data_IF_681760386745
#
_entry.id   IF_681760386745
#
_cell.length_a   1.000
_cell.length_b   1.000
_cell.length_c   1.000
_cell.angle_alpha   90.00
_cell.angle_beta   90.00
_cell.angle_gamma   90.00
#
_symmetry.space_group_name_H-M   'P 1'
#
loop_
_entity.id
_entity.type
_entity.pdbx_description
1 polymer ?
#
# COMPACT_ATOMS: atom_id res chain seq x y z
N UNK A 1 -8.31 -26.93 35.12
CA UNK A 1 -8.19 -27.24 33.86
C UNK A 1 -9.34 -26.48 33.26
N UNK A 2 -10.51 -26.02 34.05
CA UNK A 2 -11.60 -25.80 33.49
C UNK A 2 -11.12 -24.13 32.76
N UNK A 3 -10.26 -23.30 33.86
CA UNK A 3 -9.85 -21.79 33.06
C UNK A 3 -8.95 -21.72 31.92
N UNK A 4 -7.70 -22.77 31.62
CA UNK A 4 -6.75 -22.84 30.08
C UNK A 4 -7.89 -23.10 29.07
N UNK A 5 -8.88 -23.48 29.69
CA UNK A 5 -9.75 -23.82 28.28
C UNK A 5 -10.84 -22.53 27.27
N UNK A 6 -11.06 -22.08 28.52
CA UNK A 6 -11.61 -20.54 28.95
C UNK A 6 -10.78 -19.69 28.27
N UNK A 7 -9.56 -19.98 28.32
CA UNK A 7 -8.44 -18.31 28.02
C UNK A 7 -8.20 -18.75 26.49
N UNK A 8 -8.63 -20.11 26.52
CA UNK A 8 -7.99 -20.75 24.78
C UNK A 8 -8.91 -20.23 23.61
N UNK A 9 -10.57 -20.43 23.99
CA UNK A 9 -11.55 -20.41 23.43
C UNK A 9 -11.55 -18.71 23.36
N UNK A 10 -11.56 -17.49 24.35
CA UNK A 10 -10.94 -16.51 24.17
C UNK A 10 -10.38 -16.04 23.62
N UNK A 11 -9.08 -16.41 23.26
CA UNK A 11 -7.84 -16.05 22.46
C UNK A 11 -8.29 -16.63 20.96
N UNK A 12 -8.87 -17.22 20.89
CA UNK A 12 -9.30 -18.39 19.54
C UNK A 12 -10.37 -17.28 18.72
N UNK A 13 -11.66 -16.86 19.94
CA UNK A 13 -12.21 -15.78 19.44
C UNK A 13 -11.87 -14.32 18.80
N UNK A 14 -10.80 -14.03 19.86
CA UNK A 14 -10.16 -12.64 19.63
C UNK A 14 -9.02 -12.62 18.47
N UNK A 15 -8.73 -13.78 18.24
CA UNK A 15 -8.35 -13.86 16.72
C UNK A 15 -8.93 -14.26 15.62
N UNK A 16 -9.79 -14.44 15.26
CA UNK A 16 -11.24 -14.37 14.29
C UNK A 16 -12.13 -12.96 14.68
N UNK A 17 -11.72 -12.11 15.50
CA UNK A 17 -11.86 -10.69 15.46
C UNK A 17 -11.04 -9.71 14.91
N UNK A 18 -9.55 -9.90 15.37
CA UNK A 18 -8.49 -9.25 14.67
C UNK A 18 -8.57 -9.34 13.04
N UNK A 19 -8.46 -10.78 12.72
CA UNK A 19 -9.58 -11.18 11.27
C UNK A 19 -10.38 -10.26 10.64
N UNK A 20 -11.38 -10.65 11.38
CA UNK A 20 -12.69 -9.36 10.70
C UNK A 20 -11.97 -7.93 10.55
N UNK A 21 -11.57 -7.18 11.78
CA UNK A 21 -11.39 -5.89 11.53
C UNK A 21 -10.19 -5.34 10.75
N UNK A 22 -8.94 -6.20 10.48
CA UNK A 22 -7.66 -5.95 9.27
C UNK A 22 -8.91 -6.44 7.71
N UNK A 23 -9.55 -7.37 7.64
CA UNK A 23 -10.31 -7.56 6.66
C UNK A 23 -11.25 -6.15 5.81
N UNK A 24 -11.90 -5.27 7.09
CA UNK A 24 -12.75 -4.19 6.94
C UNK A 24 -11.71 -3.22 6.19
N UNK A 25 -10.33 -2.88 6.93
CA UNK A 25 -9.55 -1.95 6.69
C UNK A 25 -9.16 -2.24 5.12
N UNK A 26 -8.41 -3.21 4.71
CA UNK A 26 -8.02 -4.03 3.98
C UNK A 26 -9.33 -3.91 2.80
N UNK A 27 -10.51 -4.38 2.86
CA UNK A 27 -11.23 -4.27 2.37
C UNK A 27 -11.79 -2.51 1.82
N UNK A 28 -12.10 -1.53 2.58
CA UNK A 28 -12.17 -0.19 2.41
C UNK A 28 -11.05 0.02 1.65
N UNK A 29 -9.31 -0.22 1.77
CA UNK A 29 -8.62 -0.14 1.08
C UNK A 29 -8.57 -0.01 -0.56
N UNK A 30 -8.92 -1.46 -0.84
CA UNK A 30 -9.67 -2.00 -2.04
C UNK A 30 -10.88 -1.31 -2.92
N UNK A 31 -11.65 -0.48 -2.08
CA UNK A 31 -12.64 -0.44 -2.30
C UNK A 31 -12.38 1.35 -2.79
N UNK A 32 -11.63 1.52 -1.93
CA UNK A 32 -11.17 3.00 -2.52
C UNK A 32 -10.10 2.97 -3.69
N UNK A 33 -9.37 2.25 -3.75
CA UNK A 33 -8.21 2.16 -4.59
C UNK A 33 -8.67 1.76 -5.35
N UNK A 34 -9.95 0.65 -6.17
CA UNK A 34 -10.63 0.66 -7.41
C UNK A 34 -11.61 1.81 -8.16
N UNK A 35 -11.76 2.70 -7.03
CA UNK A 35 -12.80 3.64 -7.72
C UNK A 35 -12.63 4.35 -9.02
N UNK A 36 -11.11 4.54 -8.98
CA UNK A 36 -10.78 4.70 -10.63
C UNK A 36 -10.72 3.57 -12.23
N UNK A 37 -11.07 2.32 -11.15
CA UNK A 37 -11.61 1.27 -12.06
C UNK A 37 -13.01 0.99 -12.78
N UNK A 38 -13.67 1.48 -11.91
CA UNK A 38 -15.26 1.30 -11.63
C UNK A 38 -16.07 2.54 -12.27
N UNK A 39 -15.31 3.91 -12.63
CA UNK A 39 -16.06 4.90 -13.05
C UNK A 39 -15.83 5.49 -14.44
N UNK A 40 -16.59 5.82 -15.22
CA UNK A 40 -16.57 6.51 -16.35
C UNK A 40 -15.75 7.79 -16.52
N UNK A 41 -16.08 8.34 -15.13
CA UNK A 41 -15.22 10.61 -15.36
C UNK A 41 -14.93 10.84 -13.78
N UNK A 42 -14.08 11.31 -13.84
CA UNK A 42 -13.42 11.74 -12.42
C UNK A 42 -14.35 12.59 -11.73
N UNK A 43 -15.30 12.89 -12.34
CA UNK A 43 -16.22 13.78 -10.70
C UNK A 43 -16.86 12.90 -9.87
N UNK A 44 -17.56 11.76 -10.63
CA UNK A 44 -18.10 10.34 -10.37
C UNK A 44 -16.99 9.67 -9.33
N UNK A 45 -15.65 9.77 -9.55
CA UNK A 45 -14.78 9.51 -8.40
C UNK A 45 -14.53 10.32 -7.59
N UNK A 46 -14.83 11.63 -7.58
CA UNK A 46 -14.52 12.72 -6.74
C UNK A 46 -15.85 11.98 -5.63
N UNK A 47 -16.88 12.36 -6.38
CA UNK A 47 -17.99 12.08 -5.38
C UNK A 47 -18.19 10.63 -4.45
N UNK A 48 -17.57 9.77 -4.98
CA UNK A 48 -17.37 8.22 -4.37
C UNK A 48 -16.26 8.34 -3.09
N UNK A 49 -15.20 9.10 -3.95
CA UNK A 49 -13.87 9.65 -2.52
C UNK A 49 -14.81 10.12 -1.44
N UNK A 50 -15.39 11.31 -1.78
CA UNK A 50 -16.12 12.08 -0.71
C UNK A 50 -17.24 11.17 0.30
N UNK A 51 -18.23 10.40 -0.32
CA UNK A 51 -18.81 9.45 0.48
C UNK A 51 -17.84 8.89 1.33
N UNK A 52 -17.28 7.91 1.04
CA UNK A 52 -16.09 7.57 2.01
C UNK A 52 -15.53 8.65 3.01
N UNK A 53 -15.16 9.83 3.08
CA UNK A 53 -14.99 10.53 4.05
C UNK A 53 -15.95 11.06 4.86
N UNK A 54 -17.31 11.16 4.29
CA UNK A 54 -18.41 11.62 5.06
C UNK A 54 -18.99 10.31 5.91
N UNK A 55 -18.49 9.48 5.22
CA UNK A 55 -18.71 8.17 6.20
C UNK A 55 -17.84 7.99 7.24
N UNK A 56 -16.80 8.33 6.84
CA UNK A 56 -16.06 8.26 8.13
C UNK A 56 -16.22 9.23 9.52
N UNK A 57 -16.74 10.79 8.78
CA UNK A 57 -16.80 11.91 9.79
C UNK A 57 -18.21 11.65 9.78
N UNK A 58 -19.14 10.27 10.19
CA UNK A 58 -20.57 10.16 10.74
C UNK A 58 -21.36 10.89 9.73
N UNK A 59 -21.03 11.42 8.76
CA UNK A 59 -22.40 12.54 7.90
C UNK A 59 -22.81 11.53 6.64
N UNK A 60 -22.31 10.48 6.04
CA UNK A 60 -22.48 9.62 5.01
C UNK A 60 -24.20 9.40 5.20
N UNK A 61 -24.47 9.54 4.11
CA UNK A 61 -26.01 9.94 2.83
C UNK A 61 -26.11 8.47 2.66
N UNK A 62 -27.75 8.45 2.42
CA UNK A 62 -27.94 6.94 2.47
C UNK A 62 -27.69 5.88 3.32
N UNK A 63 -28.28 4.55 3.50
CA UNK A 63 -27.86 3.23 4.01
C UNK A 63 -26.63 3.29 4.34
N UNK A 64 -25.57 4.04 4.65
CA UNK A 64 -24.62 3.30 5.55
C UNK A 64 -24.26 2.14 6.25
N UNK A 65 -25.33 1.76 7.21
CA UNK A 65 -25.08 0.37 7.34
C UNK A 65 -26.17 -0.40 6.52
N UNK A 66 -25.88 -0.17 5.71
CA UNK A 66 -26.58 -1.56 4.54
C UNK A 66 -24.95 -1.77 3.77
N UNK A 67 -23.84 -0.94 4.30
CA UNK A 67 -22.67 -1.33 3.60
C UNK A 67 -21.90 -1.75 4.18
N UNK A 68 -21.85 -3.28 3.55
CA UNK A 68 -21.03 -4.04 4.65
C UNK A 68 -19.41 -3.93 5.43
N UNK A 69 -18.97 -2.97 4.27
CA UNK A 69 -17.64 -2.82 4.11
C UNK A 69 -17.67 -1.91 5.33
N UNK A 70 -18.75 -0.30 4.76
CA UNK A 70 -18.53 1.00 5.75
C UNK A 70 -18.80 1.12 7.21
N UNK A 71 -19.86 -0.24 7.64
CA UNK A 71 -20.20 -0.49 9.19
C UNK A 71 -18.99 -1.37 10.01
N UNK A 72 -18.66 -2.22 8.91
CA UNK A 72 -17.22 -2.75 9.76
C UNK A 72 -16.32 -1.89 9.88
N UNK A 73 -16.07 -0.91 8.92
CA UNK A 73 -15.22 -0.27 9.02
C UNK A 73 -15.45 1.23 10.09
N UNK A 74 -16.29 1.35 10.69
CA UNK A 74 -16.92 2.56 11.51
C UNK A 74 -16.84 1.56 13.24
N UNK A 75 -17.53 0.57 12.81
CA UNK A 75 -16.92 -0.39 14.07
C UNK A 75 -15.16 -0.92 14.81
N UNK A 76 -14.41 -0.81 13.47
CA UNK A 76 -13.00 -1.08 13.27
C UNK A 76 -12.20 0.13 13.81
N UNK A 77 -12.95 1.41 14.06
CA UNK A 77 -12.72 2.88 13.87
C UNK A 77 -12.69 3.02 15.73
N UNK A 78 -14.03 3.13 16.21
CA UNK A 78 -14.34 3.14 17.48
C UNK A 78 -13.59 2.20 18.22
N UNK A 79 -13.77 0.50 18.16
CA UNK A 79 -13.04 -0.29 18.58
C UNK A 79 -11.66 0.06 19.34
N UNK A 80 -10.91 0.14 18.13
CA UNK A 80 -9.08 0.48 17.89
C UNK A 80 -8.85 1.95 18.48
N UNK A 81 -9.92 2.95 18.27
CA UNK A 81 -9.68 4.17 18.34
C UNK A 81 -8.71 4.87 16.82
N UNK A 82 -9.21 4.51 16.04
CA UNK A 82 -8.37 4.05 14.71
C UNK A 82 -8.33 5.98 14.10
N UNK A 83 -7.25 6.58 14.31
CA UNK A 83 -6.85 7.98 13.77
C UNK A 83 -7.50 7.85 12.43
N UNK A 84 -8.95 8.47 12.79
CA UNK A 84 -9.32 9.21 10.73
C UNK A 84 -8.89 9.90 10.03
N UNK A 85 -7.85 10.57 10.36
CA UNK A 85 -7.01 11.64 9.50
C UNK A 85 -6.16 11.03 8.70
N UNK A 86 -5.85 9.50 8.97
CA UNK A 86 -5.03 8.75 8.31
C UNK A 86 -5.73 8.67 7.18
N UNK A 87 -6.80 7.82 7.66
CA UNK A 87 -8.08 7.32 6.63
C UNK A 87 -8.39 8.11 5.41
N UNK A 88 -8.59 9.40 5.92
CA UNK A 88 -8.89 10.89 4.92
C UNK A 88 -7.60 11.07 4.13
N UNK A 89 -6.08 10.86 4.79
CA UNK A 89 -5.12 10.69 4.20
C UNK A 89 -4.93 9.97 3.03
N UNK A 90 -5.28 8.98 3.36
CA UNK A 90 -5.64 7.67 2.40
C UNK A 90 -6.63 8.31 1.23
N UNK A 91 -7.55 8.18 1.75
CA UNK A 91 -8.82 8.84 0.60
C UNK A 91 -8.45 9.91 -0.38
N UNK A 92 -7.19 11.23 0.10
CA UNK A 92 -7.09 11.80 -0.31
C UNK A 92 -6.04 11.72 -1.07
N UNK A 93 -4.79 11.03 -1.13
CA UNK A 93 -3.72 10.65 -2.03
C UNK A 93 -4.35 9.86 -3.12
N UNK A 94 -5.99 9.04 -2.79
CA UNK A 94 -6.40 7.92 -4.19
C UNK A 94 -7.14 9.30 -5.11
N UNK A 95 -7.26 10.50 -4.60
CA UNK A 95 -7.73 11.52 -5.28
C UNK A 95 -6.84 11.69 -6.59
N UNK A 96 -5.67 11.63 -6.34
CA UNK A 96 -4.42 11.65 -7.85
C UNK A 96 -4.46 10.71 -8.55
N UNK A 97 -5.67 9.59 -8.27
CA UNK A 97 -5.36 8.18 -9.18
C UNK A 97 -6.68 8.53 -10.05
N UNK A 98 -7.76 9.72 -9.73
CA UNK A 98 -9.18 9.55 -10.65
C UNK A 98 -8.25 10.66 -11.93
N UNK A 99 -7.25 11.56 -12.05
CA UNK A 99 -6.28 12.66 -13.09
C UNK A 99 -5.58 11.58 -13.84
N UNK A 100 -5.05 12.42 -14.72
CA UNK A 100 -3.99 11.72 -15.97
C UNK A 100 -2.68 12.71 -15.67
N UNK A 101 -2.99 13.51 -14.82
CA UNK A 101 -1.80 14.06 -14.56
C UNK A 101 -0.50 13.54 -13.89
N UNK A 102 0.41 13.89 -14.42
CA UNK A 102 1.76 13.49 -14.15
C UNK A 102 2.36 13.01 -12.48
N UNK A 103 2.84 12.96 -11.99
CA UNK A 103 3.60 12.77 -10.88
C UNK A 103 4.90 13.33 -11.37
N UNK A 104 4.85 15.26 -10.90
CA UNK A 104 5.72 16.12 -11.05
C UNK A 104 7.26 15.15 -10.32
N UNK A 105 7.04 15.46 -9.22
CA UNK A 105 8.83 15.06 -7.81
C UNK A 105 8.34 13.48 -7.50
N UNK A 106 9.98 13.42 -7.48
CA UNK A 106 9.99 12.62 -6.58
C UNK A 106 9.20 12.73 -4.77
N UNK A 107 9.36 13.86 -4.19
CA UNK A 107 8.86 14.45 -3.18
C UNK A 107 6.78 13.72 -2.71
N UNK A 108 6.27 14.52 -4.28
CA UNK A 108 5.54 14.10 -4.33
C UNK A 108 4.61 12.40 -4.66
N UNK A 109 5.81 11.90 -5.12
CA UNK A 109 5.63 10.18 -5.40
C UNK A 109 5.35 9.92 -3.42
N UNK A 110 6.91 10.61 -2.83
CA UNK A 110 6.69 9.77 -1.77
C UNK A 110 5.79 10.41 -0.84
N UNK A 111 5.05 11.60 -1.28
CA UNK A 111 3.82 12.13 -0.06
C UNK A 111 2.23 10.82 -0.85
N UNK A 112 2.84 10.47 -2.06
CA UNK A 112 1.61 9.78 -2.13
C UNK A 112 1.50 8.04 -1.75
N UNK A 113 2.44 7.98 -1.65
CA UNK A 113 3.58 6.53 -0.95
C UNK A 113 2.97 6.83 0.37
N UNK A 114 3.22 7.60 1.12
CA UNK A 114 3.19 7.65 2.23
C UNK A 114 1.51 7.47 2.55
N UNK A 115 1.10 8.48 2.10
CA UNK A 115 -0.47 8.79 1.95
C UNK A 115 -1.06 7.38 1.97
N UNK A 116 -1.09 6.36 0.91
CA UNK A 116 -1.65 5.37 0.85
C UNK A 116 -0.94 3.47 1.18
N UNK A 117 0.19 4.07 1.48
CA UNK A 117 1.04 2.82 2.03
C UNK A 117 1.37 2.76 3.23
N UNK A 118 2.02 3.89 3.42
CA UNK A 118 2.84 3.85 5.03
C UNK A 118 1.41 4.17 6.15
N UNK A 119 0.44 4.81 5.67
CA UNK A 119 -0.61 4.92 6.07
C UNK A 119 -1.50 3.53 6.75
N UNK A 120 -1.79 2.74 5.27
CA UNK A 120 -2.72 2.09 5.95
C UNK A 120 -1.69 0.45 6.88
N UNK A 121 0.17 0.96 6.71
CA UNK A 121 0.65 0.20 7.60
C UNK A 121 0.49 0.64 8.87
N UNK A 122 0.00 1.70 9.01
CA UNK A 122 -0.05 2.23 10.62
C UNK A 122 -1.96 1.77 11.20
N UNK A 123 -1.90 2.10 10.44
CA UNK A 123 -3.58 1.76 10.84
C UNK A 123 -3.73 -0.05 11.37
N UNK A 124 -3.38 -1.16 10.35
CA UNK A 124 -2.98 -2.12 10.76
C UNK A 124 -2.05 -3.02 11.79
N UNK A 125 -1.11 -2.25 11.80
CA UNK A 125 -0.16 -1.85 13.16
C UNK A 125 -0.76 -1.64 14.50
N UNK A 126 -1.80 -0.24 14.40
CA UNK A 126 -2.25 0.09 15.16
C UNK A 126 -3.59 -1.06 16.08
N UNK A 127 -4.27 -1.69 14.92
CA UNK A 127 -5.12 -2.91 15.06
C UNK A 127 -4.77 -4.12 15.96
N UNK A 128 -3.62 -3.82 15.66
CA UNK A 128 -2.81 -5.65 16.05
C UNK A 128 -1.86 -5.28 17.36
N UNK A 129 -1.79 -3.57 17.74
CA UNK A 129 -1.42 -3.57 18.95
C UNK A 129 -2.93 -3.13 19.90
N UNK A 130 -3.70 -3.87 19.62
CA UNK A 130 -5.05 -3.57 20.46
C UNK A 130 -5.31 -1.79 20.66
N UNK A 131 -5.15 -1.03 19.29
CA UNK A 131 -5.84 0.21 19.50
C UNK A 131 -4.26 1.26 19.96
N UNK A 132 -3.18 0.67 20.46
CA UNK A 132 -2.22 1.44 20.87
C UNK A 132 -1.09 2.04 19.71
N UNK A 133 -0.78 3.18 19.74
CA UNK A 133 0.53 3.67 18.45
C UNK A 133 1.43 3.08 18.92
N UNK A 134 2.11 2.26 17.76
CA UNK A 134 3.30 1.61 18.20
C UNK A 134 4.38 2.61 18.21
N UNK A 135 5.56 2.58 18.73
CA UNK A 135 6.82 3.42 18.33
C UNK A 135 7.64 2.93 17.56
N UNK A 136 6.89 2.63 16.12
CA UNK A 136 8.02 2.39 14.93
C UNK A 136 7.70 2.92 14.00
N UNK A 137 7.09 4.60 13.69
CA UNK A 137 6.92 5.14 13.09
C UNK A 137 8.08 5.50 11.70
N UNK A 138 9.29 5.81 12.04
CA UNK A 138 10.47 5.15 10.96
C UNK A 138 10.51 3.83 10.04
N UNK A 139 9.95 2.58 10.80
CA UNK A 139 10.29 1.89 10.09
C UNK A 139 8.58 1.41 9.47
N UNK A 140 7.64 2.23 9.75
CA UNK A 140 6.34 2.13 8.66
C UNK A 140 6.42 2.86 7.58
N UNK A 141 7.22 4.32 8.26
CA UNK A 141 7.27 5.44 6.62
C UNK A 141 8.38 4.23 5.61
N UNK A 142 9.79 4.15 6.22
CA UNK A 142 10.46 3.69 4.58
C UNK A 142 9.62 2.18 4.00
N UNK A 143 9.25 1.17 4.98
CA UNK A 143 8.43 0.04 4.70
C UNK A 143 7.03 0.08 3.50
N UNK A 144 6.71 1.52 4.22
CA UNK A 144 5.27 2.10 3.07
C UNK A 144 5.79 2.30 2.03
N UNK A 145 7.04 3.36 1.97
CA UNK A 145 7.17 4.21 0.84
C UNK A 145 7.94 2.85 -0.26
N UNK A 146 8.96 2.08 0.60
CA UNK A 146 9.90 0.95 -0.23
C UNK A 146 8.76 0.18 -1.38
N UNK A 147 7.51 -0.58 -0.14
CA UNK A 147 6.71 -1.30 -0.62
C UNK A 147 5.67 -0.72 -2.11
N UNK A 148 4.87 0.72 -1.85
CA UNK A 148 4.63 1.49 -2.63
C UNK A 148 5.16 1.81 -4.28
N UNK A 149 6.49 2.22 -4.37
CA UNK A 149 7.17 2.51 -5.20
C UNK A 149 7.64 1.00 -6.14
N UNK A 150 7.70 -0.11 -5.14
CA UNK A 150 8.14 -1.33 -5.84
C UNK A 150 6.56 -1.86 -6.34
N UNK A 151 5.61 -1.57 -6.03
CA UNK A 151 3.72 -1.94 -6.51
C UNK A 151 3.80 -0.97 -7.59
N UNK A 152 4.17 0.57 -7.85
CA UNK A 152 3.76 1.34 -9.22
C UNK A 152 4.46 0.83 -9.93
N UNK A 153 6.27 0.60 -9.66
CA UNK A 153 6.94 -0.07 -11.12
C UNK A 153 6.14 -1.42 -11.32
N UNK A 154 5.75 -2.54 -10.70
CA UNK A 154 5.12 -3.45 -11.39
C UNK A 154 3.95 -3.06 -11.86
N UNK A 155 3.15 -2.16 -11.68
CA UNK A 155 2.12 -1.57 -12.21
C UNK A 155 2.87 -0.83 -13.81
N UNK A 156 3.60 -0.34 -13.58
CA UNK A 156 3.94 0.52 -14.79
C UNK A 156 3.48 0.09 -16.25
N UNK A 157 3.29 -1.09 -16.48
CA UNK A 157 2.86 -1.29 -17.95
C UNK A 157 1.50 -1.50 -17.64
N UNK A 158 0.41 -1.27 -16.49
CA UNK A 158 -0.72 -1.23 -16.79
C UNK A 158 -1.02 0.71 -16.79
N UNK A 159 0.15 0.80 -16.19
CA UNK A 159 -0.63 2.28 -15.92
C UNK A 159 -0.50 3.16 -16.91
N UNK A 160 0.99 3.06 -17.79
CA UNK A 160 1.18 3.76 -19.09
C UNK A 160 0.38 2.85 -19.88
N UNK A 161 -0.12 1.93 -20.26
CA UNK A 161 -1.72 2.06 -20.92
C UNK A 161 -2.21 2.53 -20.55
N UNK A 162 -2.87 2.89 -19.44
CA UNK A 162 -4.11 3.48 -19.27
C UNK A 162 -3.53 5.58 -19.30
N UNK A 163 -2.67 5.48 -19.93
CA UNK A 163 -1.92 7.13 -19.99
C UNK A 163 -1.71 7.72 -18.33
N UNK A 164 -1.61 7.02 -17.90
CA UNK A 164 -1.10 7.43 -16.36
C UNK A 164 0.08 7.46 -15.98
N UNK A 165 0.79 8.38 -15.51
CA UNK A 165 2.42 8.49 -14.87
C UNK A 165 3.04 8.38 -13.46
N UNK A 166 2.98 7.70 -13.16
CA UNK A 166 3.42 7.50 -11.71
C UNK A 166 4.81 7.74 -11.17
N UNK A 167 6.03 7.79 -12.54
CA UNK A 167 7.09 7.74 -12.43
C UNK A 167 7.33 9.53 -12.40
N UNK A 168 7.83 9.98 -11.59
CA UNK A 168 8.04 11.36 -11.31
C UNK A 168 8.83 11.98 -12.84
N UNK A 169 7.82 12.87 -13.45
CA UNK A 169 8.52 13.98 -14.42
C UNK A 169 10.12 14.24 -14.27
N UNK A 170 10.27 14.99 -13.38
CA UNK A 170 11.82 15.05 -13.16
C UNK A 170 13.00 14.02 -12.80
N UNK A 171 12.73 12.75 -12.79
CA UNK A 171 13.12 11.44 -12.87
C UNK A 171 13.61 11.42 -14.42
N UNK A 172 12.43 11.54 -15.19
CA UNK A 172 12.65 10.83 -16.44
C UNK A 172 13.26 12.03 -17.37
N UNK A 173 12.74 13.55 -17.23
CA UNK A 173 13.45 14.54 -17.63
C UNK A 173 15.39 14.58 -17.61
N UNK A 174 15.88 13.83 -15.99
CA UNK A 174 16.98 14.15 -15.83
C UNK A 174 17.69 12.95 -16.66
N UNK A 175 17.02 11.87 -17.07
CA UNK A 175 17.46 10.69 -18.03
C UNK A 175 17.40 11.02 -19.62
N UNK A 176 16.81 12.45 -19.90
CA UNK A 176 16.16 12.76 -21.20
C UNK A 176 15.48 12.09 -21.64
N UNK A 177 14.38 11.82 -20.95
CA UNK A 177 13.31 11.33 -21.82
C UNK A 177 11.90 11.66 -20.90
N UNK A 178 10.96 11.43 -21.25
CA UNK A 178 9.25 12.18 -21.01
C UNK A 178 8.03 11.36 -20.88
N UNK A 179 7.21 12.01 -20.67
CA UNK A 179 5.77 11.07 -20.67
C UNK A 179 5.10 10.75 -22.33
N UNK A 180 5.79 11.36 -23.30
CA UNK A 180 6.00 10.68 -24.90
C UNK A 180 6.31 9.03 -24.89
N UNK A 181 7.82 9.18 -24.31
CA UNK A 181 8.49 7.64 -24.62
C UNK A 181 7.30 7.11 -23.89
N UNK A 182 6.72 6.76 -22.82
CA UNK A 182 6.03 6.04 -22.02
C UNK A 182 5.18 5.67 -22.67
N UNK A 183 4.17 6.94 -23.22
CA UNK A 183 3.09 6.56 -24.04
C UNK A 183 3.27 5.69 -25.49
N UNK A 184 4.57 5.91 -25.70
CA UNK A 184 5.18 5.54 -26.82
C UNK A 184 5.12 3.75 -27.16
N UNK A 185 5.24 3.06 -25.63
CA UNK A 185 5.50 1.82 -25.49
C UNK A 185 7.12 0.94 -25.50
N UNK A 186 7.73 1.46 -25.42
CA UNK A 186 8.99 1.33 -26.03
C UNK A 186 10.30 1.98 -24.73
N UNK A 187 10.87 0.68 -24.67
CA UNK A 187 11.95 0.58 -23.57
C UNK A 187 13.41 0.44 -24.06
N UNK A 188 13.08 2.57 -23.72
CA UNK A 188 14.47 3.00 -24.66
C UNK A 188 15.47 3.15 -23.14
N UNK A 189 16.81 2.78 -23.47
CA UNK A 189 17.83 2.90 -22.43
C UNK A 189 17.78 4.35 -21.68
N UNK A 190 17.39 5.53 -22.06
CA UNK A 190 16.63 6.51 -21.04
C UNK A 190 15.88 6.19 -20.42
N UNK A 191 14.76 5.79 -20.91
CA UNK A 191 13.80 5.14 -19.59
C UNK A 191 13.67 3.62 -18.88
N UNK A 192 14.84 2.95 -19.09
CA UNK A 192 15.15 2.01 -18.83
C UNK A 192 16.00 2.34 -17.14
N UNK A 193 17.13 3.91 -17.36
CA UNK A 193 17.88 4.18 -16.63
C UNK A 193 17.28 4.99 -15.84
N UNK A 194 15.93 6.02 -16.20
CA UNK A 194 14.50 6.78 -14.95
C UNK A 194 14.35 5.39 -13.87
N UNK A 195 13.85 4.23 -14.51
CA UNK A 195 13.12 3.32 -13.85
C UNK A 195 14.17 2.51 -12.87
N UNK A 196 15.63 2.55 -13.69
CA UNK A 196 16.20 2.02 -12.39
C UNK A 196 16.50 2.72 -11.29
N UNK A 197 16.69 3.90 -11.18
CA UNK A 197 16.78 5.18 -10.69
C UNK A 197 15.91 5.14 -9.86
N UNK A 198 14.56 5.24 -9.81
CA UNK A 198 13.16 4.58 -9.06
C UNK A 198 13.27 3.40 -8.11
N UNK A 199 14.06 2.40 -8.76
CA UNK A 199 14.20 1.07 -7.98
C UNK A 199 15.10 1.08 -7.35
N UNK A 200 15.96 2.08 -7.56
CA UNK A 200 16.95 2.73 -6.20
C UNK A 200 16.36 3.24 -4.92
N UNK A 201 15.65 4.11 -5.16
CA UNK A 201 15.35 4.75 -4.32
C UNK A 201 13.91 3.99 -3.67
N UNK A 202 13.17 2.77 -4.21
CA UNK A 202 12.72 1.84 -3.64
C UNK A 202 13.53 1.05 -2.60
N UNK A 203 14.97 0.23 -2.77
CA UNK A 203 15.91 -0.36 -2.27
C UNK A 203 16.24 0.94 -1.04
N UNK A 204 16.32 1.74 -1.12
CA UNK A 204 16.52 2.69 -0.18
C UNK A 204 15.87 3.05 1.21
N UNK A 205 14.48 3.01 0.58
CA UNK A 205 13.37 2.54 1.63
C UNK A 205 13.58 1.76 2.23
N UNK A 206 13.83 0.08 1.91
CA UNK A 206 13.30 -0.66 2.21
C UNK A 206 14.85 -1.24 3.26
N UNK A 207 15.89 -0.46 2.25
CA UNK A 207 16.99 -0.89 3.53
C UNK A 207 17.07 0.00 5.00
N UNK A 208 16.64 1.48 4.82
CA UNK A 208 16.28 1.78 5.85
C UNK A 208 15.45 1.03 6.73
N UNK A 209 14.52 0.46 6.48
CA UNK A 209 13.02 -0.32 7.21
C UNK A 209 13.92 -1.56 7.70
N UNK A 210 14.41 -2.36 6.84
CA UNK A 210 15.04 -3.36 7.38
C UNK A 210 16.26 -3.35 8.55
N UNK A 211 17.02 -1.44 8.88
CA UNK A 211 17.55 -1.52 9.84
C UNK A 211 17.18 -1.11 10.99
N UNK A 212 15.99 -0.81 10.78
CA UNK A 212 14.72 -0.21 12.17
C UNK A 212 13.92 -1.58 12.85
N UNK A 213 13.70 -2.79 12.02
CA UNK A 213 12.77 -3.89 11.94
C UNK A 213 12.85 -4.38 13.52
N UNK A 214 14.43 -4.45 13.93
CA UNK A 214 14.31 -4.65 14.80
C UNK A 214 13.79 -4.14 16.50
N UNK A 215 13.13 -2.86 16.04
CA UNK A 215 12.66 -2.20 17.62
C UNK A 215 11.14 -2.87 17.17
N UNK A 216 10.35 -3.29 16.43
CA UNK A 216 8.89 -3.68 16.07
C UNK A 216 8.70 -5.18 17.18
N UNK A 217 7.96 -4.80 17.93
CA UNK A 217 7.57 -5.62 18.73
C UNK A 217 6.68 -6.93 18.08
N UNK A 218 6.87 -8.31 17.99
CA UNK A 218 6.01 -9.40 17.28
C UNK A 218 4.84 -9.35 17.21
N UNK A 219 3.66 -8.50 18.01
CA UNK A 219 2.63 -8.34 17.60
C UNK A 219 2.42 -7.39 16.31
N UNK A 220 2.86 -6.51 16.00
CA UNK A 220 3.08 -5.72 14.69
C UNK A 220 3.09 -6.25 13.49
N UNK A 221 4.24 -6.81 13.78
CA UNK A 221 5.31 -7.41 12.50
C UNK A 221 4.22 -8.04 11.36
N UNK A 222 3.02 -8.61 11.55
CA UNK A 222 2.27 -9.50 10.25
C UNK A 222 1.45 -7.76 9.83
N UNK A 223 1.45 -6.53 9.78
CA UNK A 223 1.13 -5.39 9.38
C UNK A 223 1.96 -5.32 8.34
N UNK A 224 3.60 -5.89 8.11
CA UNK A 224 4.28 -5.66 7.26
C UNK A 224 4.44 -7.07 6.54
N UNK A 225 3.85 -8.04 6.33
CA UNK A 225 4.18 -9.03 5.51
C UNK A 225 3.87 -8.81 4.07
N UNK A 226 3.04 -8.04 3.77
CA UNK A 226 2.91 -7.67 2.31
C UNK A 226 4.17 -6.84 2.20
N UNK A 227 5.17 -6.14 2.48
CA UNK A 227 6.33 -5.62 2.38
C UNK A 227 7.37 -6.86 1.82
N UNK A 228 7.61 -7.81 2.24
CA UNK A 228 7.95 -9.07 1.63
C UNK A 228 8.07 -9.64 0.15
N UNK A 229 7.06 -9.18 -0.53
CA UNK A 229 6.70 -9.21 -1.81
C UNK A 229 7.61 -8.14 -2.76
N UNK A 230 8.48 -7.20 -1.92
CA UNK A 230 8.99 -5.64 -2.49
C UNK A 230 10.47 -6.30 -3.48
N UNK A 231 11.14 -6.62 -2.29
CA UNK A 231 12.38 -7.22 -2.80
C UNK A 231 12.40 -7.73 -3.86
N UNK A 232 11.67 -9.41 -4.09
CA UNK A 232 11.64 -10.06 -4.93
C UNK A 232 10.89 -10.02 -6.35
N UNK A 233 10.17 -8.30 -5.99
CA UNK A 233 10.25 -7.93 -7.53
C UNK A 233 10.96 -6.95 -8.04
N UNK A 234 11.20 -6.36 -7.40
CA UNK A 234 12.91 -5.31 -7.49
C UNK A 234 13.86 -6.29 -7.88
N UNK A 235 14.00 -7.33 -7.59
CA UNK A 235 15.13 -8.15 -8.15
C UNK A 235 14.55 -8.67 -9.27
N UNK A 236 13.45 -8.99 -9.89
CA UNK A 236 12.81 -8.92 -10.95
C UNK A 236 12.96 -8.61 -12.28
N UNK A 237 12.79 -6.84 -11.78
CA UNK A 237 12.99 -6.11 -12.82
C UNK A 237 14.52 -5.63 -12.42
N UNK A 238 15.38 -5.68 -11.85
CA UNK A 238 16.57 -5.74 -12.04
C UNK A 238 17.38 -6.66 -13.61
N UNK A 239 16.77 -7.60 -13.67
CA UNK A 239 17.31 -8.48 -14.66
C UNK A 239 17.31 -7.89 -16.15
N UNK A 240 18.70 -8.73 -16.65
CA UNK A 240 19.08 -7.98 -18.06
C UNK A 240 18.01 -8.13 -19.08
N UNK A 241 17.01 -9.38 -18.96
CA UNK A 241 16.00 -9.37 -19.52
C UNK A 241 14.49 -8.36 -19.23
N UNK A 242 14.73 -8.01 -18.98
CA UNK A 242 13.43 -7.20 -18.00
C UNK A 242 12.92 -6.20 -19.34
N UNK A 243 11.77 -6.69 -19.39
CA UNK A 243 10.86 -5.25 -20.27
C UNK A 243 10.29 -4.58 -19.52
N UNK A 244 10.25 -3.07 -19.35
CA UNK A 244 9.26 -2.38 -18.85
C UNK A 244 7.85 -2.37 -18.84
N UNK A 245 7.77 -2.63 -19.73
CA UNK A 245 6.19 -3.05 -20.37
C UNK A 245 5.50 -3.93 -20.51
N UNK A 246 6.09 -4.97 -19.66
CA UNK A 246 5.81 -6.77 -19.37
C UNK A 246 5.58 -6.83 -18.15
N UNK A 247 4.06 -7.07 -17.33
CA UNK A 247 4.17 -7.28 -15.80
C UNK A 247 4.57 -8.18 -15.36
N UNK A 248 5.59 -8.29 -14.10
CA UNK A 248 6.03 -8.64 -13.52
C UNK A 248 5.37 -9.21 -12.69
N UNK A 249 5.25 -11.09 -12.85
CA UNK A 249 4.51 -11.60 -11.83
C UNK A 249 5.10 -12.62 -10.89
N UNK A 250 5.17 -12.74 -10.03
CA UNK A 250 5.65 -14.20 -8.91
C UNK A 250 4.38 -15.04 -8.79
N UNK A 251 4.12 -15.91 -9.13
CA UNK A 251 3.86 -17.37 -8.90
C UNK A 251 3.39 -17.08 -7.37
N UNK A 252 2.01 -17.34 -7.56
CA UNK A 252 0.92 -17.19 -6.42
C UNK A 252 1.72 -18.12 -4.96
N UNK A 253 2.42 -19.59 -5.16
CA UNK A 253 2.91 -20.04 -4.41
C UNK A 253 3.80 -19.85 -3.52
N UNK A 254 5.10 -18.94 -5.09
CA UNK A 254 6.10 -18.09 -4.12
C UNK A 254 5.57 -16.98 -3.07
N UNK A 255 4.62 -16.38 -3.53
CA UNK A 255 3.70 -14.90 -2.98
C UNK A 255 4.21 -15.86 -1.45
N UNK A 256 3.23 -16.80 -1.13
CA UNK A 256 2.57 -17.39 -0.07
C UNK A 256 4.03 -17.79 0.70
N UNK A 257 4.89 -18.64 0.11
CA UNK A 257 6.46 -18.61 1.01
C UNK A 257 6.99 -17.58 1.25
N UNK A 258 7.25 -16.81 0.17
CA UNK A 258 7.81 -15.38 0.83
C UNK A 258 7.59 -14.86 1.74
N UNK A 259 5.82 -14.83 2.10
CA UNK A 259 5.13 -14.08 3.22
C UNK A 259 5.24 -15.28 4.84
N UNK A 260 5.27 -16.51 4.31
CA UNK A 260 5.52 -17.44 5.53
C UNK A 260 6.83 -17.51 5.72
N UNK A 261 7.63 -17.12 4.78
CA UNK A 261 9.00 -17.21 5.29
C UNK A 261 9.60 -15.84 6.06
N UNK A 262 9.01 -14.64 5.83
CA UNK A 262 8.85 -13.18 6.31
C UNK A 262 8.48 -13.33 7.83
N UNK A 263 6.78 -13.92 8.30
CA UNK A 263 6.71 -14.10 9.06
C UNK A 263 7.63 -15.08 10.31
N UNK A 264 8.44 -15.88 9.43
CA UNK A 264 9.16 -16.75 10.66
C UNK A 264 10.51 -16.30 10.68
N UNK A 265 10.85 -14.58 10.00
CA UNK A 265 12.08 -14.45 9.64
C UNK A 265 12.10 -13.00 9.47
N UNK A 266 11.52 -12.19 10.10
CA UNK A 266 11.29 -11.01 10.20
C UNK A 266 12.34 -10.16 9.65
N UNK A 267 13.61 -9.88 9.73
CA UNK A 267 15.15 -9.42 9.18
C UNK A 267 14.69 -9.58 7.55
N UNK A 268 14.46 -10.64 7.27
CA UNK A 268 14.25 -11.13 5.68
C UNK A 268 13.32 -10.47 5.10
N UNK A 269 12.60 -9.58 5.27
CA UNK A 269 11.19 -9.12 5.30
C UNK A 269 11.30 -8.16 3.77
N UNK A 270 12.72 -7.68 4.26
CA UNK A 270 13.03 -6.29 3.23
C UNK A 270 14.14 -7.07 2.09
N UNK A 271 14.63 -8.12 1.79
CA UNK A 271 15.10 -8.08 0.87
C UNK A 271 16.08 -9.46 1.08
#
# INVERSE_FOLDING_TARGET
MQDAHCEALVRAADKDRFLATLFALYAFNLEVARVREVIRDPLSGEIRLQWWSDVLHGEGRGEVGAHPVAAALRATIARYQLPVERLDALIAARRFDLYDDPMATLADLESYAGGVSSNLIALAARILDAGREPDIGALIHHAGLGSAMAGLLKAFPIHAGRGQLFVPLAILERHGTGRQAVAGGQASPELRAALAELRLHARRHLGAARSTIASASPAVLPALLTVALAGPMLARMERRDYDPFVPVEIAQWRRQWLIWRAARRPARMFG
#
